data_IF_721109033678
#
_entry.id   IF_721109033678
#
_cell.length_a   1.000
_cell.length_b   1.000
_cell.length_c   1.000
_cell.angle_alpha   90.00
_cell.angle_beta   90.00
_cell.angle_gamma   90.00
#
_symmetry.space_group_name_H-M   'P 1'
#
loop_
_entity.id
_entity.type
_entity.pdbx_description
1 polymer ?
#
# COMPACT_ATOMS: atom_id res chain seq x y z
N UNK A 1 -10.27 18.17 -7.86
CA UNK A 1 -9.36 19.02 -8.71
C UNK A 1 -7.84 18.97 -8.19
N UNK A 2 -8.06 19.83 -6.75
CA UNK A 2 -7.03 20.30 -6.33
C UNK A 2 -5.65 19.29 -6.04
N UNK A 3 -5.84 18.03 -5.49
CA UNK A 3 -5.40 16.91 -5.25
C UNK A 3 -4.51 16.45 -6.64
N UNK A 4 -5.29 16.54 -7.50
CA UNK A 4 -4.56 15.80 -9.20
C UNK A 4 -3.45 17.34 -9.53
N UNK A 5 -3.92 18.30 -9.24
CA UNK A 5 -3.04 19.52 -9.66
C UNK A 5 -2.00 19.60 -8.68
N UNK A 6 -1.80 19.31 -7.42
CA UNK A 6 -0.83 19.44 -6.97
C UNK A 6 0.06 17.93 -7.04
N UNK A 7 0.00 16.89 -7.83
CA UNK A 7 0.74 16.06 -8.15
C UNK A 7 0.73 15.66 -9.80
N UNK A 8 -0.12 16.59 -10.41
CA UNK A 8 0.63 16.80 -11.91
C UNK A 8 1.56 17.84 -11.98
N UNK A 9 1.57 19.27 -10.96
CA UNK A 9 2.73 20.29 -11.00
C UNK A 9 3.72 19.46 -10.30
N UNK A 10 4.15 18.37 -9.72
CA UNK A 10 5.01 18.08 -9.37
C UNK A 10 5.77 17.45 -10.47
N UNK A 11 5.82 17.35 -10.98
CA UNK A 11 6.44 16.73 -12.61
C UNK A 11 6.58 17.76 -14.01
N UNK A 12 8.30 18.02 -13.20
CA UNK A 12 8.74 19.20 -14.36
C UNK A 12 9.01 18.91 -15.38
N UNK A 13 9.61 17.39 -15.56
CA UNK A 13 10.13 17.25 -16.89
C UNK A 13 8.81 16.55 -17.83
N UNK A 14 7.45 16.35 -16.86
CA UNK A 14 6.63 15.68 -17.93
C UNK A 14 6.10 14.68 -17.97
N UNK A 15 6.95 13.82 -16.71
CA UNK A 15 6.67 12.32 -16.21
C UNK A 15 6.75 12.44 -15.01
N UNK A 16 6.50 11.07 -14.31
CA UNK A 16 6.10 10.39 -13.16
C UNK A 16 6.94 9.88 -12.76
N UNK A 17 8.39 9.95 -12.19
CA UNK A 17 8.85 8.64 -12.06
C UNK A 17 8.75 8.14 -10.38
N UNK A 18 9.28 6.58 -10.33
CA UNK A 18 9.17 6.13 -9.17
C UNK A 18 9.59 7.09 -7.67
N UNK A 19 10.21 7.92 -7.70
CA UNK A 19 10.99 8.65 -6.69
C UNK A 19 9.90 9.82 -6.84
N UNK A 20 9.03 10.50 -7.61
CA UNK A 20 8.17 11.54 -7.61
C UNK A 20 7.24 11.13 -6.40
N UNK A 21 6.61 9.83 -7.06
CA UNK A 21 5.34 9.45 -6.81
C UNK A 21 5.35 8.62 -5.38
N UNK A 22 6.83 8.21 -4.82
CA UNK A 22 7.00 7.93 -3.01
C UNK A 22 6.77 9.49 -2.85
N UNK A 23 8.02 10.23 -3.02
CA UNK A 23 7.48 11.66 -3.18
C UNK A 23 5.97 11.88 -2.50
N UNK A 24 5.32 12.16 -3.62
CA UNK A 24 3.69 12.00 -3.58
C UNK A 24 3.15 11.85 -2.74
N UNK A 25 3.45 10.55 -2.52
CA UNK A 25 2.45 9.66 -1.04
C UNK A 25 3.28 9.98 0.16
N UNK A 26 4.32 10.57 0.11
CA UNK A 26 4.89 11.15 1.69
C UNK A 26 4.23 12.68 1.80
N UNK A 27 4.27 13.74 1.07
CA UNK A 27 3.68 14.53 0.96
C UNK A 27 1.81 14.19 1.37
N UNK A 28 0.97 13.31 0.82
CA UNK A 28 -0.32 12.65 1.30
C UNK A 28 -0.28 12.16 2.62
N UNK A 29 0.70 11.69 3.04
CA UNK A 29 0.31 11.15 4.76
C UNK A 29 0.47 12.60 5.35
N UNK A 30 1.72 13.30 5.49
CA UNK A 30 1.72 14.36 6.15
C UNK A 30 0.81 15.40 6.33
N UNK A 31 0.37 15.34 5.11
CA UNK A 31 -1.10 16.60 4.43
C UNK A 31 -2.45 15.96 5.91
N UNK A 32 -2.80 14.63 5.59
CA UNK A 32 -3.70 13.66 6.45
C UNK A 32 -3.30 14.32 7.91
N UNK A 33 -2.22 13.64 8.21
CA UNK A 33 -1.63 13.72 10.11
C UNK A 33 -1.92 15.34 10.26
N UNK A 34 -1.98 16.43 9.05
CA UNK A 34 -2.32 17.95 9.76
C UNK A 34 -3.54 17.85 9.42
N UNK A 35 -4.50 17.51 8.97
CA UNK A 35 -5.80 17.99 8.49
C UNK A 35 -7.00 17.13 8.65
N UNK A 36 -6.87 15.66 9.50
CA UNK A 36 -7.58 14.78 9.46
C UNK A 36 -7.52 14.20 11.25
N UNK A 37 -7.91 14.69 12.35
CA UNK A 37 -7.66 14.65 13.62
C UNK A 37 -8.12 12.92 14.20
N UNK A 38 -9.22 12.09 12.78
CA UNK A 38 -9.24 10.70 13.00
C UNK A 38 -8.28 9.72 11.80
N UNK A 39 -7.51 10.41 11.50
CA UNK A 39 -6.54 9.49 10.82
C UNK A 39 -5.98 8.13 10.82
N UNK A 40 -6.48 7.28 10.33
CA UNK A 40 -5.63 5.90 10.52
C UNK A 40 -5.39 5.31 9.29
N UNK A 41 -3.92 5.01 10.00
CA UNK A 41 -2.59 3.96 9.08
C UNK A 41 -2.39 2.67 9.40
N UNK A 42 -3.63 2.11 9.01
CA UNK A 42 -3.12 0.68 9.44
C UNK A 42 -2.26 -0.59 9.07
N UNK A 43 -1.99 -1.46 9.31
CA UNK A 43 -1.21 -2.58 8.70
C UNK A 43 -1.46 -2.98 7.33
N UNK A 44 -3.09 -3.56 7.38
CA UNK A 44 -3.20 -3.63 5.90
C UNK A 44 -4.01 -2.31 5.40
N UNK A 45 -4.22 -1.52 5.64
CA UNK A 45 -5.14 -0.03 4.89
C UNK A 45 -4.08 1.08 4.98
N UNK A 46 -2.88 0.80 6.08
CA UNK A 46 -1.88 2.20 5.56
C UNK A 46 -0.68 1.45 4.70
N UNK A 47 0.10 0.62 5.67
CA UNK A 47 1.16 0.01 5.23
C UNK A 47 1.71 -0.60 3.72
N UNK A 48 0.19 -1.57 3.31
CA UNK A 48 -0.21 -1.86 1.95
C UNK A 48 -0.72 -1.67 1.24
N UNK A 49 -2.31 -1.67 1.73
CA UNK A 49 -3.35 -0.90 0.34
C UNK A 49 -3.61 0.70 -0.15
N UNK A 50 -2.81 1.36 0.98
CA UNK A 50 -2.53 2.97 0.57
C UNK A 50 -1.33 2.93 -0.55
N UNK A 51 -0.26 2.34 0.30
CA UNK A 51 1.17 2.13 -0.56
C UNK A 51 0.78 1.86 -2.39
N UNK A 52 0.11 0.60 -2.34
CA UNK A 52 -0.16 -0.07 -3.37
C UNK A 52 -1.23 0.86 -4.31
N UNK A 53 -2.23 1.92 -3.64
CA UNK A 53 -3.19 2.88 -4.19
C UNK A 53 -1.86 3.96 -5.22
N UNK A 54 -0.79 4.16 -4.56
CA UNK A 54 0.04 5.42 -5.63
C UNK A 54 1.05 4.12 -5.95
N UNK A 55 1.51 3.18 -5.71
CA UNK A 55 2.18 2.05 -6.36
C UNK A 55 1.74 1.62 -8.01
N UNK A 56 0.50 1.24 -7.82
CA UNK A 56 -0.21 0.73 -9.23
C UNK A 56 -0.13 1.81 -10.22
N UNK A 57 -0.42 3.02 -10.54
CA UNK A 57 -0.13 4.41 -11.22
C UNK A 57 1.02 4.32 -11.79
N UNK A 58 2.15 4.04 -10.49
CA UNK A 58 3.76 4.39 -10.82
C UNK A 58 4.25 3.37 -11.83
N UNK A 59 3.54 2.14 -11.56
CA UNK A 59 4.36 0.63 -12.50
C UNK A 59 2.90 0.84 -13.97
N UNK A 60 1.76 0.57 -13.48
CA UNK A 60 0.43 -0.30 -14.49
C UNK A 60 -0.05 0.37 -15.30
N UNK A 61 0.43 1.80 -14.90
CA UNK A 61 -0.65 2.96 -16.02
C UNK A 61 1.11 3.46 -17.09
N UNK A 62 2.50 2.92 -17.00
CA UNK A 62 2.90 3.64 -17.77
C UNK A 62 3.28 2.67 -19.25
N UNK A 63 3.29 3.51 -20.41
CA UNK A 63 3.07 2.98 -21.47
C UNK A 63 4.87 1.98 -22.26
N UNK A 64 4.70 0.60 -22.42
CA UNK A 64 5.90 0.18 -22.50
C UNK A 64 5.84 -0.13 -23.91
N UNK A 65 6.22 1.14 -24.44
CA UNK A 65 6.56 0.74 -26.31
C UNK A 65 7.89 0.33 -26.56
N UNK A 66 7.91 -0.03 -28.04
CA UNK A 66 9.53 0.06 -28.18
C UNK A 66 10.15 0.83 -28.29
N UNK A 67 9.90 1.91 -28.15
CA UNK A 67 10.55 3.06 -27.92
C UNK A 67 11.00 3.63 -26.10
N UNK A 68 10.08 2.97 -25.49
CA UNK A 68 10.11 3.07 -23.53
C UNK A 68 10.15 1.74 -23.37
N UNK A 69 11.00 0.65 -23.28
CA UNK A 69 10.66 -0.35 -23.10
C UNK A 69 10.63 -0.50 -21.56
N UNK A 70 11.07 0.32 -20.83
CA UNK A 70 11.44 0.22 -19.28
C UNK A 70 10.10 0.67 -18.52
N UNK A 71 9.44 1.42 -19.51
CA UNK A 71 7.71 2.24 -19.35
C UNK A 71 8.00 3.62 -18.86
N UNK A 72 7.43 4.45 -20.05
CA UNK A 72 6.96 5.99 -19.31
C UNK A 72 5.70 6.23 -18.67
N UNK A 73 5.61 6.95 -17.45
CA UNK A 73 4.56 7.90 -17.41
C UNK A 73 4.28 8.86 -17.21
N UNK A 74 3.76 9.93 -18.32
CA UNK A 74 3.68 10.89 -18.89
C UNK A 74 1.88 11.61 -18.09
N UNK A 75 2.58 13.20 -18.22
CA UNK A 75 1.13 14.25 -18.06
C UNK A 75 0.16 13.82 -18.73
N UNK A 76 -0.01 12.79 -20.21
CA UNK A 76 -0.78 12.71 -21.04
C UNK A 76 -1.41 11.72 -20.37
N UNK A 77 -0.75 10.49 -20.38
CA UNK A 77 -1.11 9.08 -19.55
C UNK A 77 -1.86 9.63 -18.54
N UNK A 78 -1.65 10.14 -17.60
CA UNK A 78 -2.10 10.28 -16.21
C UNK A 78 -3.64 10.74 -16.09
N UNK A 79 -3.39 12.01 -17.10
CA UNK A 79 -4.78 12.82 -18.12
C UNK A 79 -5.65 12.16 -18.09
N UNK A 80 -5.34 10.87 -19.14
CA UNK A 80 -6.29 9.75 -19.66
C UNK A 80 -6.71 9.56 -18.60
N UNK A 81 -6.04 8.32 -17.76
CA UNK A 81 -6.49 8.13 -16.89
C UNK A 81 -7.69 8.00 -15.81
N UNK A 82 -7.10 9.37 -15.37
CA UNK A 82 -8.30 10.54 -14.69
C UNK A 82 -9.07 11.35 -15.42
N UNK A 83 -9.38 10.70 -16.31
CA UNK A 83 -10.24 11.78 -17.00
C UNK A 83 -10.60 13.48 -17.02
N UNK A 84 -8.81 14.08 -17.09
CA UNK A 84 -8.74 15.35 -16.94
C UNK A 84 -8.70 15.93 -18.62
N UNK A 85 -8.97 17.03 -19.15
CA UNK A 85 -9.30 17.26 -20.00
C UNK A 85 -8.88 18.76 -20.31
N UNK A 86 -9.09 19.21 -21.85
CA UNK A 86 -8.31 20.95 -21.71
C UNK A 86 -6.93 21.19 -21.94
N UNK A 87 -6.95 22.37 -21.63
CA UNK A 87 -5.60 23.06 -22.09
C UNK A 87 -4.64 22.81 -20.78
N UNK A 88 -3.36 22.69 -20.39
CA UNK A 88 -2.52 23.27 -19.51
C UNK A 88 -2.38 24.56 -18.33
N UNK A 89 -2.89 24.89 -17.61
CA UNK A 89 -3.76 25.80 -16.52
C UNK A 89 -5.59 25.98 -17.10
N UNK A 90 -5.67 25.57 -17.75
CA UNK A 90 -7.68 25.17 -17.76
C UNK A 90 -8.14 24.09 -18.00
N UNK A 91 -7.62 23.08 -17.10
CA UNK A 91 -8.28 21.55 -16.63
C UNK A 91 -9.53 21.40 -16.58
N UNK A 92 -10.68 20.53 -17.05
CA UNK A 92 -11.72 20.06 -16.75
C UNK A 92 -11.71 18.69 -15.91
N UNK A 93 -12.28 17.77 -15.10
CA UNK A 93 -12.90 16.41 -15.08
C UNK A 93 -13.49 16.20 -15.61
N UNK A 94 -13.99 15.30 -16.35
CA UNK A 94 -15.00 14.61 -16.93
C UNK A 94 -15.31 12.82 -16.52
N UNK A 95 -16.14 13.38 -15.39
CA UNK A 95 -16.53 11.80 -14.81
C UNK A 95 -17.04 10.64 -15.96
N UNK A 96 -16.75 9.31 -15.44
CA UNK A 96 -16.77 8.53 -16.71
C UNK A 96 -16.27 8.79 -17.70
N UNK A 97 -15.24 9.38 -18.10
CA UNK A 97 -14.09 9.38 -19.52
C UNK A 97 -12.85 8.63 -19.13
N UNK A 98 -12.48 8.37 -17.94
CA UNK A 98 -11.23 7.42 -17.89
C UNK A 98 -11.10 6.52 -18.61
N UNK A 99 -9.86 6.75 -19.74
CA UNK A 99 -9.37 5.53 -20.50
C UNK A 99 -7.77 5.65 -20.79
N UNK A 100 -7.82 4.26 -20.98
CA UNK A 100 -6.42 3.94 -21.09
C UNK A 100 -5.71 4.38 -22.82
N UNK A 101 -5.35 5.07 -23.14
CA UNK A 101 -4.65 6.29 -23.92
C UNK A 101 -4.16 5.86 -24.94
N UNK A 102 -4.17 6.12 -26.30
CA UNK A 102 -4.29 5.71 -27.89
C UNK A 102 -2.77 5.38 -27.62
N UNK A 103 -2.48 4.04 -28.07
CA UNK A 103 -1.13 4.20 -28.44
C UNK A 103 -0.50 3.50 -27.34
N UNK A 104 -1.21 3.15 -26.20
CA UNK A 104 -0.78 2.61 -25.08
C UNK A 104 -0.58 0.87 -25.04
N UNK A 105 1.15 0.47 -24.40
CA UNK A 105 1.15 -0.68 -24.42
C UNK A 105 1.10 -1.56 -23.01
N UNK A 106 0.98 -2.02 -22.79
CA UNK A 106 1.23 -2.85 -21.20
C UNK A 106 2.47 -3.44 -20.87
N UNK A 107 2.93 -3.67 -19.70
CA UNK A 107 4.30 -4.24 -19.41
C UNK A 107 4.37 -5.70 -19.79
N UNK A 108 5.46 -6.18 -20.44
CA UNK A 108 5.78 -6.89 -21.07
C UNK A 108 5.83 -8.59 -20.15
N UNK A 109 6.01 -7.69 -18.86
CA UNK A 109 6.43 -8.93 -17.67
C UNK A 109 5.36 -8.35 -16.29
N UNK A 110 4.43 -9.18 -16.08
CA UNK A 110 3.57 -9.41 -15.17
C UNK A 110 3.91 -8.60 -13.49
N UNK A 111 2.91 -7.81 -13.35
CA UNK A 111 3.65 -6.54 -11.86
C UNK A 111 2.83 -8.00 -11.00
N UNK A 112 3.30 -8.84 -10.10
CA UNK A 112 2.98 -9.77 -8.83
C UNK A 112 3.67 -8.90 -7.79
N UNK A 113 2.98 -9.61 -6.58
CA UNK A 113 3.09 -9.66 -5.62
C UNK A 113 4.60 -9.27 -4.94
N UNK A 114 5.24 -10.26 -5.73
CA UNK A 114 6.92 -10.02 -5.44
C UNK A 114 7.67 -8.34 -5.70
N UNK A 115 7.29 -7.96 -6.84
CA UNK A 115 7.75 -6.63 -7.86
C UNK A 115 6.84 -5.50 -6.21
N UNK A 116 5.91 -5.92 -6.32
CA UNK A 116 4.96 -4.66 -5.28
C UNK A 116 5.76 -4.95 -3.91
N UNK A 117 5.99 -5.68 -3.44
CA UNK A 117 6.84 -6.13 -2.04
C UNK A 117 8.52 -5.11 -2.15
N UNK A 118 8.78 -5.60 -3.43
CA UNK A 118 10.34 -4.65 -4.23
C UNK A 118 9.55 -3.38 -3.46
N UNK A 119 9.34 -2.57 -4.50
CA UNK A 119 8.80 -1.00 -4.70
C UNK A 119 8.39 -0.34 -3.24
N UNK A 120 7.41 -1.47 -2.73
CA UNK A 120 6.73 -0.65 -1.42
C UNK A 120 8.28 -0.43 -0.21
N UNK A 121 9.16 -1.97 -0.20
CA UNK A 121 10.40 -1.41 0.25
C UNK A 121 11.59 -0.64 0.41
N UNK A 122 11.82 -0.27 -1.36
CA UNK A 122 12.13 0.78 -1.87
C UNK A 122 11.90 2.82 -1.47
N UNK A 123 10.36 2.45 -1.22
CA UNK A 123 9.48 3.90 -0.63
C UNK A 123 10.08 3.56 0.82
N UNK A 124 9.88 2.59 1.53
CA UNK A 124 9.79 2.58 2.88
C UNK A 124 11.18 2.80 3.47
N UNK A 125 12.41 2.49 2.99
CA UNK A 125 13.63 2.96 2.90
C UNK A 125 14.13 5.00 2.97
N UNK A 126 13.39 5.06 1.90
CA UNK A 126 12.66 6.49 1.06
C UNK A 126 12.63 7.37 2.31
N UNK A 127 11.05 7.06 2.91
CA UNK A 127 10.30 7.67 3.49
C UNK A 127 9.66 6.40 4.80
N UNK A 128 10.53 6.32 5.97
CA UNK A 128 10.18 5.40 6.57
C UNK A 128 8.58 5.68 7.36
N UNK A 129 8.17 6.46 7.03
CA UNK A 129 6.84 7.18 7.75
C UNK A 129 5.53 6.36 7.02
N UNK A 130 6.36 6.21 5.52
CA UNK A 130 5.64 5.17 4.86
C UNK A 130 4.98 3.94 5.40
N UNK A 131 6.11 3.94 6.31
CA UNK A 131 5.92 2.16 7.05
C UNK A 131 5.22 2.12 8.03
N UNK A 132 4.83 3.24 9.22
CA UNK A 132 4.26 3.46 10.07
C UNK A 132 2.88 2.51 10.53
N UNK A 133 2.81 2.38 11.26
CA UNK A 133 1.28 1.63 12.18
C UNK A 133 0.67 2.30 12.88
N UNK A 134 -0.38 2.77 12.56
CA UNK A 134 -0.95 3.92 13.95
C UNK A 134 -1.81 5.09 13.47
N UNK A 135 -1.80 6.58 13.75
CA UNK A 135 -2.85 7.39 13.54
C UNK A 135 -2.91 8.27 14.35
N UNK A 136 -3.90 9.25 14.10
CA UNK A 136 -4.08 10.70 14.71
C UNK A 136 -4.58 10.35 16.30
N UNK A 137 -4.77 10.78 16.78
CA UNK A 137 -5.32 10.80 18.62
C UNK A 137 -6.47 11.69 18.87
N UNK A 138 -7.07 11.91 18.23
CA UNK A 138 -8.53 12.75 18.41
C UNK A 138 -8.22 14.20 18.00
N UNK A 139 -6.97 14.50 17.40
CA UNK A 139 -6.85 16.19 17.00
C UNK A 139 -5.59 15.75 16.26
N UNK A 140 -5.75 17.32 15.22
CA UNK A 140 -4.15 17.28 13.92
C UNK A 140 -3.11 16.93 14.59
N UNK A 141 -2.22 16.60 13.76
CA UNK A 141 -0.80 16.70 14.61
C UNK A 141 -0.83 15.98 15.74
N UNK A 142 -1.72 14.68 15.72
CA UNK A 142 -1.24 13.62 16.97
C UNK A 142 -0.47 12.48 16.55
N UNK A 143 -0.51 12.42 15.59
CA UNK A 143 0.36 10.95 15.04
C UNK A 143 0.83 10.19 15.84
N UNK A 144 0.55 9.07 15.97
CA UNK A 144 1.07 8.24 17.54
C UNK A 144 0.78 6.71 16.58
N UNK A 145 2.62 6.03 16.46
CA UNK A 145 2.13 5.28 15.77
C UNK A 145 3.50 4.23 16.12
N UNK A 146 3.79 2.91 15.90
CA UNK A 146 4.61 1.97 15.75
C UNK A 146 5.40 2.51 14.49
N UNK A 147 6.49 3.14 14.93
CA UNK A 147 7.79 3.03 13.77
C UNK A 147 8.22 1.35 14.05
N UNK A 148 8.21 1.17 12.70
CA UNK A 148 8.97 -0.28 12.35
C UNK A 148 10.37 -0.55 12.40
N UNK A 149 10.80 0.31 12.32
CA UNK A 149 12.12 0.35 12.30
C UNK A 149 12.81 0.09 13.67
N UNK A 150 12.21 0.37 14.84
CA UNK A 150 12.32 1.00 15.97
C UNK A 150 11.86 -0.61 16.83
N UNK A 151 10.65 -1.00 16.05
CA UNK A 151 9.59 -1.85 16.90
C UNK A 151 10.41 -3.39 16.23
N UNK A 152 11.03 -3.65 15.73
CA UNK A 152 12.08 -4.77 15.25
C UNK A 152 13.40 -4.54 15.66
N UNK A 153 13.82 -3.38 16.67
CA UNK A 153 15.42 -3.45 16.73
C UNK A 153 16.47 -3.94 15.44
N UNK A 154 15.65 -2.97 14.34
CA UNK A 154 16.97 -3.52 13.68
C UNK A 154 16.78 -5.26 12.56
N UNK A 155 16.20 -5.65 13.39
CA UNK A 155 15.89 -7.41 12.88
C UNK A 155 15.21 -7.62 11.73
N UNK A 156 14.45 -6.23 10.74
CA UNK A 156 14.34 -6.61 9.59
C UNK A 156 15.39 -6.94 8.58
N UNK A 157 15.65 -8.54 8.81
CA UNK A 157 16.48 -8.73 7.41
C UNK A 157 15.21 -8.28 5.96
N UNK A 158 16.04 -7.79 5.19
CA UNK A 158 14.98 -6.91 4.42
C UNK A 158 14.69 -7.99 3.32
N UNK A 159 15.50 -8.72 3.37
CA UNK A 159 15.73 -10.08 2.41
C UNK A 159 14.66 -11.12 2.66
N UNK A 160 14.45 -11.33 3.95
CA UNK A 160 13.60 -12.12 4.31
C UNK A 160 11.90 -11.87 4.03
N UNK A 161 11.84 -10.52 4.37
CA UNK A 161 10.55 -9.76 3.96
C UNK A 161 10.54 -9.51 2.76
N UNK A 162 11.03 -9.69 1.66
CA UNK A 162 10.95 -9.82 0.15
C UNK A 162 10.96 -10.46 -0.44
N UNK A 163 10.96 -12.12 0.34
CA UNK A 163 10.94 -13.57 -0.09
C UNK A 163 9.21 -13.45 0.45
N UNK A 164 8.81 -14.00 -0.87
CA UNK A 164 7.15 -14.48 -1.25
C UNK A 164 6.10 -13.29 -1.05
N UNK A 165 5.59 -13.80 0.38
CA UNK A 165 4.24 -12.99 0.66
C UNK A 165 4.38 -12.06 1.95
N UNK A 166 5.84 -12.67 2.42
CA UNK A 166 6.15 -12.34 3.84
C UNK A 166 6.21 -11.00 3.96
N UNK A 167 6.23 -9.86 3.55
CA UNK A 167 5.56 -8.64 3.47
C UNK A 167 3.92 -8.60 4.04
N UNK A 168 2.85 -9.32 2.68
CA UNK A 168 1.72 -9.25 3.06
C UNK A 168 1.09 -9.95 4.38
N UNK A 169 2.23 -10.80 5.10
CA UNK A 169 1.51 -12.06 6.35
C UNK A 169 2.30 -11.21 7.69
N UNK A 170 3.07 -10.31 7.21
CA UNK A 170 3.04 -9.72 8.29
C UNK A 170 2.00 -8.30 8.56
N UNK A 171 1.87 -8.26 7.45
CA UNK A 171 1.11 -7.39 7.82
C UNK A 171 -0.54 -7.54 8.35
N UNK A 172 -0.71 -8.91 7.82
CA UNK A 172 -2.16 -9.56 8.62
C UNK A 172 -1.78 -10.29 9.61
N UNK A 173 -0.73 -10.39 10.07
CA UNK A 173 -0.41 -11.26 11.47
C UNK A 173 -1.09 -9.59 12.14
N UNK A 174 0.07 -8.53 11.75
CA UNK A 174 0.40 -7.42 12.31
C UNK A 174 -1.51 -6.71 12.94
N UNK A 175 -2.31 -7.16 11.61
CA UNK A 175 -3.51 -6.93 11.37
C UNK A 175 -4.04 -7.66 12.74
N UNK A 176 -4.32 -9.27 12.73
CA UNK A 176 -4.88 -9.91 13.34
C UNK A 176 -4.74 -10.03 15.09
N UNK A 177 -3.41 -9.73 15.11
CA UNK A 177 -3.12 -9.39 16.53
C UNK A 177 -3.87 -7.76 17.32
N UNK A 178 -3.57 -7.02 16.36
CA UNK A 178 -4.17 -5.53 16.44
C UNK A 178 -6.01 -5.72 16.54
N UNK A 179 -6.34 -6.74 15.71
CA UNK A 179 -7.95 -6.79 16.16
C UNK A 179 -8.81 -6.93 17.33
N UNK A 180 -9.76 -6.40 17.46
CA UNK A 180 -10.64 -6.81 18.84
C UNK A 180 -10.72 -8.07 19.56
N UNK A 181 -10.52 -9.02 18.88
CA UNK A 181 -11.06 -10.64 18.66
C UNK A 181 -9.16 -11.39 19.74
N UNK A 182 -8.56 -10.86 18.90
CA UNK A 182 -7.02 -11.41 19.50
C UNK A 182 -7.19 -10.69 20.65
N UNK A 183 -7.61 -9.59 20.90
CA UNK A 183 -6.96 -8.86 22.14
C UNK A 183 -8.26 -8.97 23.25
N UNK A 184 -9.29 -9.48 22.77
CA UNK A 184 -10.17 -9.79 23.67
C UNK A 184 -10.31 -9.57 25.03
N UNK A 185 -9.26 -10.86 25.32
CA UNK A 185 -8.49 -11.56 26.68
C UNK A 185 -7.37 -10.84 27.03
N UNK A 186 -6.83 -9.98 26.36
CA UNK A 186 -5.95 -9.04 26.96
C UNK A 186 -6.35 -7.86 27.53
N UNK A 187 -7.54 -7.03 26.87
CA UNK A 187 -8.32 -6.01 27.58
C UNK A 187 -9.28 -6.02 28.34
N UNK A 188 -9.14 -6.97 28.72
CA UNK A 188 -9.45 -7.67 30.25
C UNK A 188 -8.37 -6.81 31.25
N UNK A 189 -7.25 -7.07 31.16
CA UNK A 189 -6.33 -6.18 31.90
C UNK A 189 -5.25 -5.38 31.67
N UNK A 190 -6.06 -3.98 32.00
CA UNK A 190 -6.18 -3.02 31.55
C UNK A 190 -4.85 -2.39 31.89
N UNK A 191 -3.49 -2.47 31.47
CA UNK A 191 -2.32 -1.52 31.46
C UNK A 191 -1.34 -2.26 31.23
N UNK A 192 -1.97 -2.37 29.52
CA UNK A 192 -0.79 -2.85 28.58
C UNK A 192 0.73 -1.98 28.20
N UNK A 193 1.49 -2.07 28.34
CA UNK A 193 3.13 -1.24 28.01
C UNK A 193 3.44 -1.38 26.81
N UNK A 194 3.34 -0.11 25.66
CA UNK A 194 3.61 -0.24 24.62
C UNK A 194 4.70 -1.33 24.30
N UNK A 195 5.33 -1.38 25.52
CA UNK A 195 6.64 -2.57 25.12
C UNK A 195 6.28 -4.20 24.42
N UNK A 196 4.99 -4.24 25.34
CA UNK A 196 4.56 -5.95 25.44
C UNK A 196 3.66 -5.81 23.53
N UNK A 197 3.44 -4.64 23.08
CA UNK A 197 2.90 -4.84 21.90
C UNK A 197 3.90 -4.52 20.81
N UNK A 198 5.05 -4.01 21.00
CA UNK A 198 6.20 -4.16 20.31
C UNK A 198 7.14 -5.86 20.26
N UNK A 199 6.90 -6.02 21.47
CA UNK A 199 7.29 -7.94 21.78
C UNK A 199 6.27 -8.99 21.29
N UNK A 200 5.10 -8.57 20.81
CA UNK A 200 4.41 -9.58 20.75
C UNK A 200 4.14 -9.03 18.67
N UNK A 201 4.40 -8.26 18.58
CA UNK A 201 4.53 -8.13 16.60
C UNK A 201 5.59 -8.81 16.36
N UNK A 202 6.86 -8.20 16.90
CA UNK A 202 8.08 -8.89 16.93
C UNK A 202 8.19 -10.52 16.82
N UNK A 203 7.42 -11.00 17.68
CA UNK A 203 7.05 -12.57 17.96
C UNK A 203 6.00 -13.51 16.56
N UNK A 204 5.46 -12.39 16.44
CA UNK A 204 4.51 -12.71 15.28
C UNK A 204 5.44 -12.70 14.04
N UNK A 205 6.09 -12.02 14.00
CA UNK A 205 7.31 -11.88 12.91
C UNK A 205 7.84 -13.15 12.29
N UNK A 206 8.23 -13.45 13.45
CA UNK A 206 9.45 -14.65 13.16
C UNK A 206 8.95 -15.82 12.59
N UNK A 207 7.01 -16.01 12.86
CA UNK A 207 6.70 -17.29 12.31
C UNK A 207 5.88 -17.46 10.74
N UNK A 208 7.08 -17.52 9.85
CA UNK A 208 6.36 -17.11 8.42
C UNK A 208 5.69 -17.96 7.75
N UNK A 209 5.02 -18.89 8.81
CA UNK A 209 3.79 -19.28 7.77
C UNK A 209 2.76 -19.06 7.53
N UNK A 210 2.61 -17.59 7.65
CA UNK A 210 1.15 -17.13 7.81
C UNK A 210 -0.07 -17.66 8.46
N UNK A 211 0.48 -17.62 9.94
CA UNK A 211 -1.05 -18.43 10.73
C UNK A 211 -2.12 -17.76 10.56
N UNK A 212 -2.37 -16.26 9.96
CA UNK A 212 -3.34 -15.36 10.18
C UNK A 212 -3.84 -15.83 9.30
N UNK A 213 -4.06 -16.69 8.08
CA UNK A 213 -4.80 -16.77 6.79
C UNK A 213 -5.76 -17.99 7.08
N UNK A 214 -4.99 -19.09 8.31
CA UNK A 214 -5.96 -20.02 8.76
C UNK A 214 -7.28 -19.42 9.46
N UNK A 215 -6.95 -18.44 9.97
CA UNK A 215 -7.97 -17.77 11.24
C UNK A 215 -9.09 -16.49 10.18
N UNK A 216 -8.36 -16.71 8.82
CA UNK A 216 -9.41 -15.96 7.71
C UNK A 216 -10.27 -17.23 7.14
N UNK A 217 -11.81 -17.02 7.89
CA UNK A 217 -13.09 -18.30 7.19
C UNK A 217 -13.74 -17.33 6.50
N UNK A 218 -14.60 -18.28 5.67
CA UNK A 218 -16.36 -17.73 5.11
C UNK A 218 -16.61 -19.23 5.55
N UNK A 219 -17.91 -19.22 6.25
CA UNK A 219 -18.57 -20.21 6.44
C UNK A 219 -18.08 -21.35 7.35
N UNK A 220 -17.08 -20.94 7.91
CA UNK A 220 -16.27 -22.10 8.75
C UNK A 220 -15.61 -22.78 7.64
N UNK A 221 -15.01 -22.58 6.67
CA UNK A 221 -14.07 -22.20 5.51
C UNK A 221 -12.53 -21.93 5.10
N UNK A 222 -12.00 -22.41 4.98
CA UNK A 222 -10.01 -21.38 4.83
C UNK A 222 -11.26 -20.58 4.15
N UNK A 223 -11.03 -19.26 3.55
CA UNK A 223 -11.09 -17.87 3.26
C UNK A 223 -10.67 -18.43 1.78
N UNK A 224 -9.48 -18.88 1.25
CA UNK A 224 -8.74 -19.18 0.06
C UNK A 224 -9.71 -20.05 -0.63
N UNK A 225 -10.63 -21.49 -0.07
CA UNK A 225 -11.35 -22.17 -0.36
C UNK A 225 -12.50 -21.59 -0.63
N UNK A 226 -13.05 -20.79 0.40
CA UNK A 226 -14.00 -20.16 -0.04
C UNK A 226 -14.23 -19.64 -1.18
N UNK A 227 -13.05 -18.29 -1.17
CA UNK A 227 -13.24 -17.73 -2.69
C UNK A 227 -13.15 -18.41 -3.61
N UNK A 228 -11.98 -19.53 -3.76
CA UNK A 228 -11.93 -20.63 -5.00
C UNK A 228 -13.14 -20.94 -5.65
N UNK A 229 -13.98 -21.44 -4.22
CA UNK A 229 -15.45 -22.05 -4.73
C UNK A 229 -16.25 -21.16 -5.42
N UNK A 230 -16.54 -19.66 -4.73
CA UNK A 230 -17.26 -18.78 -4.80
C UNK A 230 -17.24 -17.97 -6.03
N UNK A 231 -16.04 -18.20 -6.68
CA UNK A 231 -14.80 -17.49 -7.86
C UNK A 231 -14.33 -18.31 -8.27
N UNK A 232 -15.19 -18.71 -9.55
CA UNK A 232 -14.04 -19.81 -10.47
C UNK A 232 -12.76 -18.94 -11.58
N UNK A 233 -12.24 -17.79 -11.54
CA UNK A 233 -11.53 -17.34 -11.75
C UNK A 233 -10.21 -17.13 -10.61
N UNK A 234 -10.48 -17.24 -9.46
CA UNK A 234 -9.76 -17.46 -8.18
C UNK A 234 -9.00 -19.02 -8.33
N UNK A 235 -9.99 -19.66 -9.03
CA UNK A 235 -8.82 -21.28 -8.76
C UNK A 235 -7.90 -21.25 -9.73
N UNK A 236 -8.10 -20.42 -10.88
CA UNK A 236 -7.01 -20.44 -11.89
C UNK A 236 -6.19 -19.25 -11.83
N UNK A 237 -6.24 -18.75 -10.51
CA UNK A 237 -5.04 -17.22 -10.89
C UNK A 237 -4.04 -18.19 -10.28
N UNK A 238 -3.63 -19.39 -10.10
CA UNK A 238 -2.23 -19.61 -9.77
C UNK A 238 -2.26 -19.40 -8.10
N UNK A 239 -2.85 -19.00 -6.95
CA UNK A 239 -2.87 -18.89 -5.85
C UNK A 239 -1.89 -17.83 -5.81
N UNK A 240 -2.11 -16.35 -6.48
CA UNK A 240 -1.75 -15.19 -6.07
C UNK A 240 -2.46 -14.92 -4.90
N UNK A 241 -2.49 -15.51 -3.65
CA UNK A 241 -3.01 -14.99 -2.42
C UNK A 241 -2.06 -15.14 -1.10
#
# INVERSE_FOLDING_TARGET
MSKFMEWYNMSTDGTFSMDLMAKRAKIRMDQTKQSNPEFYYGPVTGLIARNAGYLFPARLFRNYSQENPEGVLTKEIVRNFFAIYGEEGNFTYRQGWERIPENWYKSPVDYGLVKLNLDTLDWLLKYPELGSIGGNTGTINSFTGIDLSDATGGVFNLTTLLKENNLLCFAFEALKFLSPNALAGLYKTLSIPLDMISVAISTSLLNFSCPAFKDMQIGGKPFWEAIQNDFPGAAKSGGAF
#
